data_IF_290328965762
#
_entry.id   IF_290328965762
#
_cell.length_a   1.000
_cell.length_b   1.000
_cell.length_c   1.000
_cell.angle_alpha   90.00
_cell.angle_beta   90.00
_cell.angle_gamma   90.00
#
_symmetry.space_group_name_H-M   'P 1'
#
loop_
_entity.id
_entity.type
_entity.pdbx_description
1 polymer ?
#
# COMPACT_ATOMS: atom_id res chain seq x y z
N UNK A 1 -0.32 2.79 18.23
CA UNK A 1 0.65 1.96 19.24
C UNK A 1 -0.39 1.27 20.17
N UNK A 2 -1.23 2.37 20.24
CA UNK A 2 -1.87 1.71 21.98
C UNK A 2 -2.33 0.16 22.07
N UNK A 3 -2.92 -0.28 21.41
CA UNK A 3 -3.32 -1.83 21.16
C UNK A 3 -2.31 -2.85 21.40
N UNK A 4 -1.35 -2.31 20.66
CA UNK A 4 -0.49 -2.98 21.21
C UNK A 4 0.43 -3.21 22.53
N UNK A 5 0.52 -2.26 23.00
CA UNK A 5 0.80 -2.04 24.41
C UNK A 5 -0.05 -2.37 25.39
N UNK A 6 -1.36 -2.27 25.01
CA UNK A 6 -2.26 -3.32 26.31
C UNK A 6 -1.91 -4.48 25.74
N UNK A 7 -1.90 -5.24 24.85
CA UNK A 7 -1.59 -6.85 24.80
C UNK A 7 -0.16 -7.10 25.49
N UNK A 8 1.04 -6.37 25.26
CA UNK A 8 1.87 -6.36 25.65
C UNK A 8 1.46 -6.35 27.36
N UNK A 9 0.90 -5.58 28.08
CA UNK A 9 0.22 -5.60 29.56
C UNK A 9 -0.39 -7.12 29.95
N UNK A 10 -1.34 -7.01 29.41
CA UNK A 10 -1.53 -8.71 29.21
C UNK A 10 -0.75 -9.57 29.20
N UNK A 11 0.17 -9.51 28.73
CA UNK A 11 1.22 -10.79 28.98
C UNK A 11 0.81 -11.49 27.43
N UNK A 12 0.53 -11.18 26.30
CA UNK A 12 0.15 -11.79 25.00
C UNK A 12 1.71 -12.64 24.42
N UNK A 13 2.44 -11.24 24.56
CA UNK A 13 3.77 -12.41 23.82
C UNK A 13 4.65 -13.24 24.83
N UNK A 14 4.08 -13.50 25.70
CA UNK A 14 4.33 -14.96 26.42
C UNK A 14 4.14 -16.38 25.81
N UNK A 15 4.86 -17.02 26.24
CA UNK A 15 3.95 -18.84 25.86
C UNK A 15 2.49 -19.30 26.75
N UNK A 16 2.69 -18.81 27.95
CA UNK A 16 1.53 -18.76 28.28
C UNK A 16 0.96 -17.63 29.58
N UNK A 17 -0.06 -16.86 28.95
CA UNK A 17 -0.36 -15.57 29.16
C UNK A 17 -1.28 -15.85 30.44
N UNK A 18 -1.27 -15.70 31.54
CA UNK A 18 -2.10 -15.71 32.74
C UNK A 18 -3.68 -15.79 32.65
N UNK A 19 -4.16 -14.77 31.48
CA UNK A 19 -5.06 -14.00 30.96
C UNK A 19 -5.79 -15.06 30.34
N UNK A 20 -5.28 -15.88 29.30
CA UNK A 20 -5.65 -17.04 28.61
C UNK A 20 -5.89 -18.45 29.20
N UNK A 21 -4.99 -18.80 30.22
CA UNK A 21 -4.87 -19.93 31.03
C UNK A 21 -5.38 -20.05 32.35
N UNK A 22 -5.52 -18.97 33.06
CA UNK A 22 -5.52 -19.07 34.56
C UNK A 22 -7.21 -19.57 34.82
N UNK A 23 -7.89 -20.02 34.02
CA UNK A 23 -9.32 -20.41 34.50
C UNK A 23 -9.71 -21.89 34.38
N UNK A 24 -9.14 -22.59 33.30
CA UNK A 24 -10.03 -23.97 32.82
C UNK A 24 -8.61 -24.98 32.00
N UNK A 25 -8.76 -26.13 31.89
CA UNK A 25 -7.93 -26.86 30.94
C UNK A 25 -8.57 -26.56 29.26
N UNK A 26 -6.93 -26.37 28.30
CA UNK A 26 -7.78 -26.20 27.09
C UNK A 26 -8.11 -27.15 26.31
N UNK A 27 -9.57 -27.23 27.05
CA UNK A 27 -9.48 -29.09 25.64
C UNK A 27 -9.74 -28.92 24.41
N UNK A 28 -9.22 -29.32 23.41
CA UNK A 28 -8.93 -29.69 21.79
C UNK A 28 -8.00 -28.06 21.51
N UNK A 29 -7.70 -27.62 22.38
CA UNK A 29 -6.33 -26.68 22.02
C UNK A 29 -6.64 -25.63 21.10
N UNK A 30 -8.21 -25.14 21.84
CA UNK A 30 -8.68 -24.22 21.02
C UNK A 30 -8.48 -23.12 21.81
N UNK A 31 -8.03 -22.55 22.88
CA UNK A 31 -7.25 -21.21 23.77
C UNK A 31 -5.96 -21.46 23.30
N UNK A 32 -5.46 -22.30 22.79
CA UNK A 32 -3.61 -22.20 22.38
C UNK A 32 -3.66 -21.57 20.80
N UNK A 33 -5.01 -22.35 20.23
CA UNK A 33 -4.80 -21.98 18.53
C UNK A 33 -5.12 -20.36 18.78
N UNK A 34 -6.39 -19.78 19.67
CA UNK A 34 -6.83 -18.42 19.34
C UNK A 34 -5.14 -17.81 19.99
N UNK A 35 -4.53 -18.25 20.87
CA UNK A 35 -3.46 -17.52 21.19
C UNK A 35 -2.41 -16.87 20.39
N UNK A 36 -1.99 -18.30 19.65
CA UNK A 36 -1.28 -18.06 18.40
C UNK A 36 -1.65 -17.11 17.56
N UNK A 37 -2.88 -17.08 16.70
CA UNK A 37 -3.73 -16.20 16.07
C UNK A 37 -3.67 -14.75 16.49
N UNK A 38 -4.08 -14.59 17.65
CA UNK A 38 -3.86 -13.04 18.20
C UNK A 38 -2.63 -12.36 18.57
N UNK A 39 -1.73 -12.96 19.26
CA UNK A 39 -0.39 -12.49 19.21
C UNK A 39 0.19 -12.67 17.99
N UNK A 40 0.14 -13.20 16.71
CA UNK A 40 1.05 -13.27 15.69
C UNK A 40 0.25 -12.03 15.18
N UNK A 41 -1.48 -11.73 15.14
CA UNK A 41 -2.26 -10.50 14.52
C UNK A 41 -1.81 -9.18 15.28
N UNK A 42 -1.59 -8.84 16.56
CA UNK A 42 -1.41 -7.74 16.81
C UNK A 42 0.23 -7.21 16.75
N UNK A 43 1.11 -8.85 16.58
CA UNK A 43 2.67 -8.28 15.96
C UNK A 43 1.97 -7.71 14.51
N UNK A 44 1.43 -8.76 13.55
CA UNK A 44 1.58 -8.05 12.07
C UNK A 44 1.15 -6.93 12.07
N UNK A 45 -0.19 -6.38 12.75
CA UNK A 45 -0.71 -4.82 12.46
C UNK A 45 0.44 -3.91 13.02
N UNK A 46 0.79 -4.07 14.22
CA UNK A 46 1.98 -3.11 14.52
C UNK A 46 3.07 -2.71 13.78
N UNK A 47 3.39 -3.98 13.04
CA UNK A 47 4.76 -4.23 11.95
C UNK A 47 4.30 -3.33 10.85
N UNK A 48 2.89 -3.41 10.15
CA UNK A 48 2.14 -2.37 9.50
C UNK A 48 1.97 -1.41 9.62
N UNK A 49 1.58 -1.37 10.58
CA UNK A 49 1.86 0.19 11.14
C UNK A 49 3.21 1.03 11.13
N UNK A 50 4.31 0.33 11.56
CA UNK A 50 5.24 0.78 11.59
C UNK A 50 6.23 1.20 10.66
N UNK A 51 5.83 -0.08 9.34
CA UNK A 51 6.43 -0.05 8.21
C UNK A 51 5.59 1.38 7.05
N UNK A 52 4.23 1.49 7.36
CA UNK A 52 3.88 2.68 6.64
C UNK A 52 3.39 3.69 7.35
N UNK A 53 3.45 4.03 8.69
CA UNK A 53 3.18 5.29 9.82
C UNK A 53 4.76 5.64 10.37
N UNK A 54 5.61 4.68 10.03
CA UNK A 54 6.65 4.79 10.94
C UNK A 54 6.80 5.19 12.61
N UNK A 55 5.95 4.44 13.06
CA UNK A 55 5.57 4.26 14.40
C UNK A 55 6.48 3.27 14.58
N UNK A 56 6.79 3.92 16.16
CA UNK A 56 8.20 2.46 16.88
C UNK A 56 6.99 1.57 17.21
N UNK A 57 7.86 0.16 17.15
CA UNK A 57 6.81 -0.95 17.61
C UNK A 57 7.02 -1.42 19.75
N UNK A 58 5.77 -1.15 20.08
CA UNK A 58 5.48 -1.91 21.34
C UNK A 58 6.73 -2.83 21.72
N UNK A 59 6.22 -3.85 21.11
CA UNK A 59 6.89 -4.91 20.86
C UNK A 59 7.79 -5.65 20.34
N UNK A 60 9.23 -5.72 20.68
CA UNK A 60 10.39 -5.57 20.04
C UNK A 60 10.97 -6.54 19.24
N UNK A 61 10.32 -8.19 20.12
CA UNK A 61 10.64 -9.56 19.41
C UNK A 61 9.40 -9.78 19.15
N UNK A 62 9.33 -10.97 18.05
CA UNK A 62 8.11 -11.57 17.48
C UNK A 62 7.31 -12.72 19.36
N UNK A 63 6.22 -13.19 18.57
CA UNK A 63 5.50 -13.40 19.28
C UNK A 63 6.27 -15.23 19.75
N UNK A 64 6.26 -15.55 20.79
CA UNK A 64 7.40 -17.00 20.90
C UNK A 64 6.22 -18.41 20.52
N UNK A 65 4.70 -17.98 20.36
CA UNK A 65 3.56 -19.03 20.45
C UNK A 65 3.77 -18.86 18.58
N UNK A 66 4.02 -19.93 17.44
CA UNK A 66 3.33 -20.08 16.60
C UNK A 66 3.23 -21.66 16.10
N UNK A 67 1.78 -21.76 14.94
CA UNK A 67 1.90 -22.87 14.22
C UNK A 67 3.40 -23.71 13.24
N UNK A 68 3.20 -24.58 14.11
CA UNK A 68 3.95 -25.72 13.15
C UNK A 68 3.45 -25.86 11.81
N UNK A 69 4.21 -25.98 10.38
CA UNK A 69 3.76 -26.59 9.36
C UNK A 69 3.07 -27.79 9.39
N UNK A 70 3.09 -28.81 10.21
CA UNK A 70 2.05 -29.85 10.12
C UNK A 70 0.90 -29.28 10.93
N UNK A 71 0.84 -28.58 12.38
CA UNK A 71 -0.39 -28.46 12.71
C UNK A 71 -1.23 -27.39 12.01
N UNK A 72 -0.40 -26.62 10.80
CA UNK A 72 -1.32 -25.46 9.81
C UNK A 72 -1.89 -26.73 9.14
N UNK A 73 -1.08 -27.18 8.50
CA UNK A 73 -1.63 -28.25 7.48
C UNK A 73 -2.50 -29.35 7.54
N UNK A 74 -2.77 -29.49 9.19
CA UNK A 74 -3.52 -30.72 10.00
C UNK A 74 -4.80 -30.04 9.89
N UNK A 75 -5.17 -28.16 10.40
CA UNK A 75 -6.28 -27.32 10.38
C UNK A 75 -7.09 -26.93 8.92
N UNK A 76 -6.05 -26.97 8.11
CA UNK A 76 -6.80 -26.63 7.05
C UNK A 76 -7.02 -27.83 5.82
N UNK A 77 -7.14 -28.97 6.37
CA UNK A 77 -7.40 -30.50 6.07
C UNK A 77 -9.14 -30.31 6.54
N UNK A 78 -9.45 -30.56 4.52
CA UNK A 78 -10.50 -30.91 4.60
C UNK A 78 -11.84 -29.52 4.58
N UNK A 79 -11.34 -28.50 4.91
CA UNK A 79 -12.02 -26.95 4.96
C UNK A 79 -12.28 -26.49 4.01
N UNK A 80 -13.40 -26.15 3.33
CA UNK A 80 -14.16 -25.62 2.57
C UNK A 80 -14.42 -24.06 2.59
N UNK A 81 -14.00 -23.19 1.17
CA UNK A 81 -14.55 -21.88 1.09
C UNK A 81 -15.02 -21.59 0.09
N UNK A 82 -16.28 -20.55 -0.12
CA UNK A 82 -16.80 -20.15 -1.10
C UNK A 82 -16.49 -18.63 -1.12
N UNK A 83 -16.10 -17.41 -2.31
CA UNK A 83 -16.47 -16.05 -2.36
C UNK A 83 -17.52 -15.89 -1.87
N UNK A 84 -17.97 -14.42 -0.58
CA UNK A 84 -18.98 -14.29 -0.36
C UNK A 84 -20.04 -12.96 -1.52
N UNK A 85 -20.96 -12.87 -1.97
CA UNK A 85 -21.89 -13.99 -1.88
C UNK A 85 -22.10 -15.44 -2.56
N UNK A 86 -21.28 -15.91 -3.11
CA UNK A 86 -21.81 -17.47 -3.97
C UNK A 86 -21.06 -18.23 -3.30
N UNK A 87 -21.97 -19.32 -3.73
CA UNK A 87 -21.55 -20.70 -3.06
C UNK A 87 -20.98 -21.45 -4.15
N UNK A 88 -20.22 -20.69 -4.84
CA UNK A 88 -19.52 -21.67 -6.06
C UNK A 88 -18.68 -20.48 -6.75
N UNK A 89 -16.93 -20.47 -6.86
CA UNK A 89 -16.42 -21.89 -7.00
C UNK A 89 -15.87 -22.20 -5.48
N UNK A 90 -16.19 -23.38 -4.82
CA UNK A 90 -15.38 -24.01 -3.71
C UNK A 90 -13.99 -24.05 -3.62
N UNK A 91 -13.38 -23.71 -2.83
CA UNK A 91 -11.43 -23.96 -2.91
C UNK A 91 -11.40 -24.25 -1.43
N UNK A 92 -10.53 -24.77 -1.48
CA UNK A 92 -9.54 -24.95 0.20
C UNK A 92 -8.50 -23.93 0.47
N UNK A 93 -9.11 -22.78 1.40
CA UNK A 93 -8.77 -21.76 2.22
C UNK A 93 -6.76 -21.72 2.43
N UNK A 94 -6.81 -22.82 2.66
CA UNK A 94 -4.98 -23.31 3.53
C UNK A 94 -4.93 -22.10 5.09
N UNK A 95 -5.87 -21.52 5.47
CA UNK A 95 -5.86 -19.90 6.18
C UNK A 95 -4.54 -20.55 7.59
N UNK A 96 -4.79 -21.18 7.94
CA UNK A 96 -3.65 -21.51 9.05
C UNK A 96 -2.65 -21.86 8.70
N UNK A 97 -2.22 -22.53 7.04
CA UNK A 97 -1.07 -22.93 6.01
C UNK A 97 -0.32 -20.77 6.16
N UNK A 98 -1.34 -20.08 5.98
CA UNK A 98 -0.93 -18.81 5.44
C UNK A 98 -1.07 -18.26 6.67
N UNK A 99 -1.51 -18.48 7.62
CA UNK A 99 -0.67 -17.79 8.67
C UNK A 99 0.25 -18.28 9.35
N UNK A 100 0.65 -19.35 9.09
CA UNK A 100 1.79 -19.62 9.90
C UNK A 100 3.01 -19.23 8.65
N UNK A 101 3.33 -19.11 7.75
CA UNK A 101 4.13 -18.60 6.13
C UNK A 101 4.16 -17.08 7.05
N UNK A 102 2.83 -16.11 7.04
CA UNK A 102 2.91 -15.15 7.00
C UNK A 102 3.60 -14.60 8.53
N UNK A 103 3.33 -15.33 9.50
CA UNK A 103 4.72 -15.07 10.87
C UNK A 103 6.23 -14.96 10.30
N UNK A 104 6.75 -16.12 9.55
CA UNK A 104 7.89 -15.87 9.56
C UNK A 104 7.92 -14.55 8.42
N UNK A 105 7.29 -14.19 7.40
CA UNK A 105 7.48 -12.68 6.83
C UNK A 105 7.13 -11.52 7.55
N UNK A 106 6.28 -11.07 8.57
CA UNK A 106 6.22 -10.20 9.23
C UNK A 106 7.31 -9.90 10.41
N UNK A 107 8.37 -10.94 10.60
CA UNK A 107 8.95 -10.59 11.52
C UNK A 107 10.13 -9.91 10.37
N UNK A 108 10.39 -10.06 9.13
CA UNK A 108 11.24 -9.55 8.56
C UNK A 108 10.60 -8.37 8.16
N UNK A 109 9.69 -8.19 8.13
CA UNK A 109 8.47 -6.40 7.92
C UNK A 109 8.94 -5.64 9.25
N UNK A 110 9.51 -6.26 10.21
CA UNK A 110 9.61 -5.31 11.52
C UNK A 110 10.90 -5.19 11.68
N UNK A 111 11.95 -6.22 11.21
CA UNK A 111 13.29 -6.11 11.02
C UNK A 111 13.54 -4.77 10.33
N UNK A 112 12.59 -4.70 8.74
CA UNK A 112 12.23 -3.41 7.66
C UNK A 112 11.94 -2.20 8.48
N UNK A 113 11.18 -2.37 9.38
CA UNK A 113 10.50 -1.34 9.88
C UNK A 113 11.46 -0.62 10.70
N UNK A 114 12.30 -1.52 11.35
CA UNK A 114 13.35 -0.74 12.69
C UNK A 114 14.72 -0.02 11.86
N UNK A 115 14.77 -0.76 10.80
CA UNK A 115 15.75 -0.21 10.06
C UNK A 115 15.42 0.88 9.68
N UNK A 116 13.91 1.09 8.75
CA UNK A 116 13.50 2.35 8.29
C UNK A 116 13.62 3.67 9.31
N UNK A 117 13.77 3.19 10.83
CA UNK A 117 13.24 4.14 11.59
C UNK A 117 14.60 4.57 12.03
N UNK A 118 15.59 4.47 11.31
CA UNK A 118 16.73 5.08 11.62
C UNK A 118 17.07 6.17 10.42
N UNK A 119 16.37 5.82 9.30
CA UNK A 119 16.12 6.97 8.72
C UNK A 119 14.87 8.13 8.53
N UNK A 120 15.31 9.03 9.58
CA UNK A 120 15.68 10.33 8.56
C UNK A 120 17.13 10.71 9.42
N UNK A 121 17.31 10.43 10.51
CA UNK A 121 18.25 10.89 11.57
C UNK A 121 19.76 10.16 11.07
N UNK A 122 19.93 9.36 10.64
CA UNK A 122 21.28 8.86 10.48
C UNK A 122 21.55 8.85 8.86
N UNK A 123 23.04 9.03 8.57
CA UNK A 123 23.44 8.89 7.26
C UNK A 123 23.82 7.10 6.73
N UNK A 124 23.34 6.82 5.63
CA UNK A 124 23.55 5.08 5.42
C UNK A 124 24.81 4.79 5.02
N UNK A 125 25.54 4.16 5.76
CA UNK A 125 26.86 3.69 5.35
C UNK A 125 26.70 2.88 5.02
N UNK A 126 28.09 1.96 4.57
CA UNK A 126 27.95 0.51 3.99
C UNK A 126 27.97 -0.57 4.87
N UNK A 127 27.99 -0.59 5.97
CA UNK A 127 27.17 -1.42 6.87
C UNK A 127 25.63 -1.56 6.84
N UNK A 128 25.07 -0.30 7.21
CA UNK A 128 23.63 0.08 6.62
C UNK A 128 23.22 -1.07 5.65
N UNK A 129 23.74 -0.88 4.43
CA UNK A 129 23.70 -0.83 3.30
C UNK A 129 23.58 -2.52 3.08
N UNK A 130 24.76 -3.30 3.30
CA UNK A 130 24.91 -4.31 3.37
C UNK A 130 23.26 -5.15 3.83
N UNK A 131 22.99 -4.47 5.34
CA UNK A 131 22.33 -5.26 6.40
C UNK A 131 20.84 -5.07 5.24
N UNK A 132 20.45 -4.06 4.71
CA UNK A 132 19.29 -3.51 4.12
C UNK A 132 19.12 -4.64 2.67
N UNK A 133 20.57 -4.77 1.98
CA UNK A 133 20.73 -5.72 1.32
C UNK A 133 20.58 -7.07 1.72
N UNK A 134 20.71 -7.93 2.47
CA UNK A 134 20.73 -8.71 3.61
C UNK A 134 19.34 -9.01 3.90
N UNK A 135 18.53 -8.42 4.27
CA UNK A 135 17.03 -7.87 4.07
C UNK A 135 16.07 -8.58 3.08
N UNK A 136 16.60 -7.77 1.70
CA UNK A 136 16.31 -8.40 0.17
C UNK A 136 16.41 -10.11 0.22
N UNK A 137 17.46 -10.41 0.80
CA UNK A 137 17.82 -11.63 0.36
C UNK A 137 16.91 -12.29 1.45
N UNK A 138 16.29 -12.37 2.49
CA UNK A 138 15.54 -13.08 3.22
C UNK A 138 14.22 -12.91 2.63
N UNK A 139 13.98 -11.50 2.28
CA UNK A 139 12.56 -11.94 1.11
C UNK A 139 12.47 -12.71 0.29
N UNK A 140 13.41 -12.75 -0.66
CA UNK A 140 13.61 -13.80 -1.90
C UNK A 140 13.83 -14.68 -0.94
N UNK A 141 14.52 -15.22 -0.16
CA UNK A 141 14.43 -16.93 0.91
C UNK A 141 12.81 -17.04 1.47
N UNK A 142 12.52 -16.28 1.26
CA UNK A 142 10.80 -16.56 2.16
C UNK A 142 10.03 -16.92 1.39
N UNK A 143 9.75 -16.14 0.03
CA UNK A 143 8.88 -16.55 -1.08
C UNK A 143 9.47 -17.75 -1.63
N UNK A 144 10.99 -18.19 -1.91
CA UNK A 144 11.02 -19.42 -2.35
C UNK A 144 11.01 -20.64 -1.52
N UNK A 145 10.56 -20.67 -0.10
CA UNK A 145 9.82 -21.50 0.66
C UNK A 145 8.67 -21.45 1.04
N UNK A 146 8.31 -20.92 0.06
CA UNK A 146 6.71 -20.74 0.37
C UNK A 146 6.04 -22.25 -0.63
N UNK A 147 5.13 -23.13 0.18
CA UNK A 147 4.56 -24.19 -0.28
C UNK A 147 3.81 -24.15 -1.61
N UNK A 148 3.37 -25.42 -2.32
CA UNK A 148 2.75 -25.01 -3.74
C UNK A 148 1.12 -24.85 -3.46
N UNK A 149 0.54 -25.12 -2.13
CA UNK A 149 -0.69 -24.46 -1.76
C UNK A 149 -0.73 -22.70 -1.19
N UNK A 150 0.17 -22.21 -0.95
CA UNK A 150 0.27 -20.86 -0.95
C UNK A 150 0.69 -19.95 -2.68
N UNK A 151 0.93 -20.57 -3.49
CA UNK A 151 1.36 -20.27 -4.71
C UNK A 151 0.27 -19.71 -5.31
N UNK A 152 0.42 -18.99 -6.45
CA UNK A 152 -0.64 -18.00 -6.98
C UNK A 152 -1.29 -19.09 -8.29
N UNK A 153 -0.49 -19.95 -8.97
CA UNK A 153 -0.75 -21.02 -9.72
C UNK A 153 -2.13 -21.82 -9.18
N UNK A 154 -2.06 -21.99 -7.74
CA UNK A 154 -2.60 -23.17 -7.51
C UNK A 154 -3.40 -22.78 -6.40
N UNK A 155 -3.74 -21.52 -6.14
CA UNK A 155 -4.52 -20.76 -5.61
C UNK A 155 -4.81 -19.33 -5.29
N UNK A 156 -5.77 -18.78 -5.51
CA UNK A 156 -6.25 -17.55 -5.92
C UNK A 156 -6.97 -17.00 -4.18
N UNK A 157 -7.04 -18.08 -3.59
CA UNK A 157 -8.08 -17.10 -2.48
C UNK A 157 -7.39 -15.88 -2.02
N UNK A 158 -8.78 -14.99 -1.09
CA UNK A 158 -8.11 -13.44 -1.32
C UNK A 158 -6.47 -13.11 -0.53
N UNK A 159 -6.53 -14.14 0.60
CA UNK A 159 -5.75 -14.37 1.51
C UNK A 159 -4.04 -14.65 0.84
N UNK A 160 -4.37 -15.47 0.11
CA UNK A 160 -3.27 -15.87 -0.80
C UNK A 160 -2.79 -14.99 -1.30
N UNK A 161 -3.76 -14.03 -2.03
CA UNK A 161 -3.41 -12.56 -2.86
C UNK A 161 -2.97 -11.76 -2.34
N UNK A 162 -3.76 -11.37 -0.89
CA UNK A 162 -2.86 -10.09 -0.11
C UNK A 162 -1.54 -10.67 0.90
N UNK A 163 -1.12 -11.80 1.23
CA UNK A 163 0.16 -12.52 1.08
C UNK A 163 0.77 -11.89 0.32
N UNK A 164 1.01 -12.26 -1.15
CA UNK A 164 1.89 -11.59 -1.93
C UNK A 164 1.98 -10.30 -2.03
N UNK A 165 1.34 -9.29 -2.12
CA UNK A 165 0.77 -8.24 -2.37
C UNK A 165 1.58 -7.72 -0.88
N UNK A 166 1.69 -8.50 0.27
CA UNK A 166 2.48 -8.16 1.39
C UNK A 166 3.49 -7.84 1.15
N UNK A 167 3.92 -8.94 0.46
CA UNK A 167 5.36 -9.52 -0.09
C UNK A 167 6.51 -8.40 -0.58
N UNK A 168 5.24 -8.23 -1.98
CA UNK A 168 5.91 -6.78 -2.68
C UNK A 168 6.03 -5.25 -2.42
N UNK A 169 4.75 -5.48 -1.04
CA UNK A 169 4.82 -3.79 -0.57
C UNK A 169 5.98 -3.76 -0.03
N UNK A 170 6.48 -5.15 0.92
CA UNK A 170 7.57 -4.75 1.78
C UNK A 170 8.91 -4.80 1.59
N UNK A 171 8.96 -5.26 0.33
CA UNK A 171 10.52 -5.08 -1.39
C UNK A 171 10.28 -3.61 -1.47
N UNK A 172 9.13 -3.11 -2.12
CA UNK A 172 9.14 -2.14 -2.20
C UNK A 172 9.58 -0.87 -1.10
N UNK A 173 8.99 -1.17 0.05
CA UNK A 173 8.76 -0.46 1.42
C UNK A 173 10.53 -0.40 1.59
N UNK A 174 11.22 -1.45 1.47
CA UNK A 174 13.02 -2.11 1.98
C UNK A 174 13.73 -0.74 0.84
N UNK A 175 13.72 -1.38 -0.29
CA UNK A 175 14.30 -0.73 -1.40
C UNK A 175 13.47 0.77 -1.14
N UNK A 176 12.64 1.66 -1.09
CA UNK A 176 12.87 3.18 -1.06
C UNK A 176 13.56 3.61 0.28
N UNK A 177 14.00 2.69 1.15
CA UNK A 177 14.85 3.24 1.98
C UNK A 177 16.27 3.61 1.62
N UNK A 178 16.98 2.81 0.51
CA UNK A 178 17.75 3.03 -0.16
C UNK A 178 17.65 4.48 -1.08
N UNK A 179 16.72 4.43 -1.88
CA UNK A 179 16.06 5.48 -3.12
C UNK A 179 16.03 6.78 -2.02
N UNK A 180 15.66 7.00 -1.11
CA UNK A 180 15.56 8.04 -0.71
C UNK A 180 16.99 8.71 -0.09
N UNK A 181 17.67 7.71 0.62
CA UNK A 181 18.90 8.18 1.04
C UNK A 181 20.07 7.97 -0.20
N UNK A 182 20.37 7.40 -1.26
CA UNK A 182 21.14 7.69 -2.20
C UNK A 182 21.69 8.83 -2.16
N UNK A 183 21.12 10.22 -2.04
CA UNK A 183 22.07 11.31 -2.75
C UNK A 183 22.71 12.02 -0.70
N UNK A 184 22.74 11.05 -0.44
CA UNK A 184 23.14 11.49 1.13
C UNK A 184 24.71 10.40 1.42
N UNK A 185 24.93 9.08 0.77
CA UNK A 185 26.21 8.38 0.92
C UNK A 185 27.06 9.04 -0.03
N UNK A 186 28.25 9.00 0.93
CA UNK A 186 29.49 9.59 0.36
C UNK A 186 30.14 9.19 -0.92
N UNK A 187 29.20 9.52 -2.23
CA UNK A 187 29.99 8.89 -4.09
C UNK A 187 30.10 7.25 -4.27
N UNK A 188 29.87 6.98 -2.74
CA UNK A 188 29.60 5.56 -2.89
C UNK A 188 28.99 4.85 -2.81
N UNK A 189 28.18 4.52 -3.94
CA UNK A 189 26.95 3.65 -3.96
C UNK A 189 27.53 2.25 -3.93
N UNK A 190 27.52 1.34 -2.88
CA UNK A 190 28.20 -0.19 -2.72
C UNK A 190 27.27 -1.18 -4.15
N UNK A 191 28.30 -1.07 -5.27
CA UNK A 191 27.98 -2.01 -6.43
C UNK A 191 26.39 -1.70 -6.75
N UNK A 192 26.19 -1.18 -8.13
CA UNK A 192 24.69 -1.32 -8.61
C UNK A 192 24.19 -2.49 -9.32
N UNK A 193 25.47 -3.02 -9.51
CA UNK A 193 24.94 -4.38 -10.57
C UNK A 193 24.31 -5.49 -9.71
N UNK A 194 24.66 -5.74 -8.97
CA UNK A 194 24.04 -6.83 -7.98
C UNK A 194 22.72 -6.65 -6.87
N UNK A 195 22.42 -4.88 -6.84
CA UNK A 195 21.10 -4.44 -6.43
C UNK A 195 21.45 -3.12 -6.68
N UNK A 196 19.78 -2.66 -7.34
CA UNK A 196 19.51 -1.46 -7.72
C UNK A 196 18.22 -1.54 -7.31
N UNK A 197 18.08 -0.84 -6.20
CA UNK A 197 16.66 -0.38 -5.34
C UNK A 197 15.71 -0.22 -6.35
N UNK A 198 15.69 1.13 -7.38
CA UNK A 198 14.63 1.11 -8.03
C UNK A 198 14.36 -0.11 -9.27
N UNK A 199 15.36 -0.31 -9.96
CA UNK A 199 14.66 -1.58 -10.66
C UNK A 199 14.23 -2.63 -10.24
N UNK A 200 14.32 -2.73 -8.38
CA UNK A 200 13.27 -3.90 -7.89
C UNK A 200 12.67 -3.28 -7.09
N UNK A 201 12.14 -2.29 -7.17
CA UNK A 201 11.46 -0.98 -6.24
C UNK A 201 10.14 -1.03 -7.48
N UNK A 202 10.30 -0.77 -8.68
CA UNK A 202 9.58 -0.94 -9.72
C UNK A 202 9.22 -2.10 -10.16
N UNK A 203 10.19 -3.56 -10.17
CA UNK A 203 9.25 -4.47 -10.62
C UNK A 203 8.56 -5.29 -9.47
N UNK A 204 8.61 -4.98 -8.30
CA UNK A 204 7.34 -5.32 -7.23
C UNK A 204 6.19 -4.33 -7.55
N UNK A 205 6.48 -3.21 -7.35
CA UNK A 205 5.10 -2.22 -7.94
C UNK A 205 3.93 -2.92 -9.11
N UNK A 206 5.43 -3.58 -10.29
CA UNK A 206 4.61 -4.15 -11.49
C UNK A 206 4.01 -5.18 -10.54
N UNK A 207 4.58 -5.86 -10.32
CA UNK A 207 3.93 -7.38 -9.71
C UNK A 207 2.62 -7.04 -8.84
N UNK A 208 2.95 -6.13 -7.81
CA UNK A 208 1.41 -5.80 -7.23
C UNK A 208 0.59 -4.92 -8.10
N UNK A 209 0.56 -4.13 -8.85
CA UNK A 209 -0.12 -3.95 -10.61
C UNK A 209 -0.81 -5.63 -10.45
N UNK A 210 -0.24 -6.48 -11.52
CA UNK A 210 -0.90 -7.40 -11.22
C UNK A 210 -1.55 -8.28 -10.60
N UNK A 211 -1.34 -8.23 -9.26
CA UNK A 211 -1.61 -8.97 -8.39
C UNK A 211 -3.14 -8.22 -8.10
N UNK A 212 -3.73 -6.45 -8.41
CA UNK A 212 -5.03 -6.20 -8.34
C UNK A 212 -5.74 -6.48 -9.29
N UNK A 213 -5.48 -6.96 -10.41
CA UNK A 213 -5.97 -7.14 -11.47
C UNK A 213 -6.87 -8.42 -11.14
N UNK A 214 -5.64 -9.42 -10.66
CA UNK A 214 -6.01 -10.68 -10.83
C UNK A 214 -7.16 -10.74 -9.62
N UNK A 215 -6.53 -9.73 -8.32
CA UNK A 215 -7.85 -10.21 -7.02
C UNK A 215 -9.14 -9.60 -7.94
N UNK A 216 -9.51 -8.73 -8.30
CA UNK A 216 -10.52 -7.96 -9.18
C UNK A 216 -11.22 -9.13 -10.10
N UNK A 217 -10.16 -9.47 -10.79
CA UNK A 217 -11.04 -10.77 -11.63
C UNK A 217 -11.51 -12.38 -11.24
N UNK A 218 -10.75 -12.32 -9.29
CA UNK A 218 -11.27 -13.46 -9.07
C UNK A 218 -12.07 -13.22 -8.06
N UNK A 219 -12.48 -12.29 -7.41
CA UNK A 219 -13.16 -12.00 -6.39
C UNK A 219 -14.44 -10.06 -6.50
N UNK A 220 -13.73 -9.47 -7.62
CA UNK A 220 -14.20 -8.37 -7.48
C UNK A 220 -14.31 -7.55 -6.50
N UNK A 221 -14.92 -6.35 -6.01
CA UNK A 221 -14.83 -5.39 -5.30
C UNK A 221 -15.66 -5.55 -4.11
N UNK A 222 -16.55 -6.32 -4.03
CA UNK A 222 -17.52 -6.49 -3.11
C UNK A 222 -17.34 -6.75 -1.41
N UNK A 223 -15.84 -7.29 -1.46
CA UNK A 223 -15.71 -8.14 -0.15
C UNK A 223 -14.33 -7.74 -0.09
N UNK A 224 -14.02 -6.37 -0.06
CA UNK A 224 -12.55 -6.09 0.24
C UNK A 224 -12.02 -6.17 1.88
N UNK A 225 -10.73 -6.91 1.61
CA UNK A 225 -9.65 -6.65 3.02
C UNK A 225 -9.45 -4.89 3.19
N UNK A 226 -9.03 -5.03 4.63
CA UNK A 226 -8.76 -3.39 5.17
C UNK A 226 -7.68 -2.95 4.11
N UNK A 227 -6.36 -3.72 4.80
CA UNK A 227 -5.20 -3.44 4.00
C UNK A 227 -5.21 -3.31 2.70
N UNK A 228 -6.00 -3.41 1.48
CA UNK A 228 -6.45 -3.32 0.03
C UNK A 228 -6.35 -1.63 0.17
N UNK A 229 -6.53 -0.75 1.02
CA UNK A 229 -6.93 0.66 0.84
C UNK A 229 -4.70 0.73 0.32
N UNK A 230 -4.10 0.29 1.47
CA UNK A 230 -3.25 0.76 1.45
C UNK A 230 -2.43 0.36 -0.09
N UNK A 231 -2.94 -0.99 -0.59
CA UNK A 231 -2.20 -1.73 -2.32
C UNK A 231 -2.44 -0.80 -3.11
N UNK A 232 -3.82 -0.29 -3.25
CA UNK A 232 -4.34 0.81 -3.88
C UNK A 232 -3.84 2.11 -4.15
N UNK A 233 -3.83 2.36 -3.16
CA UNK A 233 -2.95 3.67 -2.84
C UNK A 233 -1.31 3.29 -4.15
N UNK A 234 -0.55 2.70 -3.18
CA UNK A 234 0.85 2.67 -4.02
C UNK A 234 0.53 2.23 -4.97
N UNK A 235 -0.36 1.27 -5.33
CA UNK A 235 -0.25 0.61 -7.02
C UNK A 235 -0.64 1.46 -7.88
N UNK A 236 -1.75 2.45 -7.15
CA UNK A 236 -2.74 3.70 -8.24
C UNK A 236 -1.33 4.91 -8.26
N UNK A 237 -0.61 5.08 -7.75
CA UNK A 237 0.47 5.80 -7.64
C UNK A 237 1.88 5.53 -8.78
N UNK A 238 1.85 4.52 -8.45
CA UNK A 238 3.18 3.52 -9.77
C UNK A 238 2.28 4.19 -10.73
N UNK A 239 1.41 3.46 -11.36
CA UNK A 239 0.17 2.91 -12.32
C UNK A 239 0.33 4.30 -12.37
N UNK A 240 0.22 5.79 -12.41
CA UNK A 240 0.28 7.38 -13.47
C UNK A 240 1.29 7.12 -14.09
N UNK A 241 2.92 7.03 -13.15
CA UNK A 241 3.76 7.46 -13.72
C UNK A 241 4.34 6.11 -15.16
N UNK A 242 3.12 5.46 -15.23
CA UNK A 242 3.57 4.33 -16.24
C UNK A 242 2.55 4.15 -17.12
N UNK A 243 1.87 5.31 -16.98
CA UNK A 243 0.40 5.22 -18.19
C UNK A 243 1.13 5.44 -20.02
N UNK A 244 0.98 5.28 -20.42
CA UNK A 244 1.25 4.34 -22.15
C UNK A 244 0.34 3.73 -22.79
N UNK A 245 0.54 3.71 -23.97
CA UNK A 245 -0.37 3.90 -25.25
C UNK A 245 -0.32 2.22 -25.70
N UNK A 246 0.93 2.06 -25.39
CA UNK A 246 1.55 0.72 -26.22
C UNK A 246 1.30 -0.62 -24.83
N UNK A 247 1.17 -0.13 -23.08
CA UNK A 247 0.93 -1.08 -22.53
C UNK A 247 -0.30 -0.53 -21.46
N UNK A 248 -1.44 -0.88 -22.40
CA UNK A 248 -2.97 -0.54 -21.65
C UNK A 248 -2.90 -0.98 -20.51
N UNK A 249 -2.25 -2.37 -19.59
CA UNK A 249 -2.15 -3.07 -18.36
C UNK A 249 -2.14 -1.90 -17.44
N UNK A 250 -1.66 -0.64 -17.59
CA UNK A 250 -1.31 0.93 -16.58
C UNK A 250 -2.72 0.97 -16.20
N UNK A 251 -3.62 1.31 -17.65
CA UNK A 251 -4.62 2.41 -17.42
C UNK A 251 -5.71 1.45 -17.02
N UNK A 252 -5.78 -0.02 -16.60
CA UNK A 252 -6.22 -0.57 -16.11
C UNK A 252 -6.28 -1.02 -14.66
N UNK A 253 -4.90 -0.80 -14.07
CA UNK A 253 -4.45 -1.14 -12.67
C UNK A 253 -4.87 0.54 -12.48
N UNK A 254 -4.61 1.07 -12.79
CA UNK A 254 -4.85 3.01 -12.63
C UNK A 254 -6.69 2.87 -11.77
N UNK A 255 -7.06 2.38 -12.80
CA UNK A 255 -9.64 1.95 -12.81
C UNK A 255 -9.39 1.32 -11.82
N UNK A 256 -8.50 0.29 -11.43
CA UNK A 256 -9.02 -0.72 -10.18
C UNK A 256 -8.56 -0.73 -8.92
N UNK A 257 -7.36 0.59 -9.06
CA UNK A 257 -7.10 1.15 -7.71
C UNK A 257 -8.36 2.48 -7.59
N UNK A 258 -8.37 3.40 -8.29
CA UNK A 258 -9.58 4.14 -8.04
C UNK A 258 -10.82 3.99 -7.79
N UNK A 259 -10.89 3.28 -8.16
CA UNK A 259 -12.40 2.45 -8.11
C UNK A 259 -12.37 1.62 -7.11
N UNK A 260 -12.06 0.76 -6.68
CA UNK A 260 -11.86 -0.33 -5.37
C UNK A 260 -11.79 0.74 -4.20
N UNK A 261 -10.66 2.15 -4.36
CA UNK A 261 -10.90 2.69 -3.03
C UNK A 261 -11.77 3.58 -2.78
N UNK A 262 -12.50 4.10 -4.52
CA UNK A 262 -13.97 4.81 -4.07
C UNK A 262 -15.36 3.67 -3.78
N UNK A 263 -15.04 2.31 -3.78
CA UNK A 263 -15.93 1.28 -3.16
C UNK A 263 -15.72 1.64 -1.56
N UNK A 264 -14.74 1.28 -1.07
CA UNK A 264 -14.13 0.82 0.38
C UNK A 264 -14.50 2.61 1.14
N UNK A 265 -14.45 3.68 0.27
CA UNK A 265 -14.76 5.30 0.66
C UNK A 265 -16.24 5.25 1.14
N UNK A 266 -17.21 4.07 1.19
CA UNK A 266 -18.44 3.97 1.67
C UNK A 266 -18.52 3.31 3.14
N UNK A 267 -17.66 2.55 3.35
CA UNK A 267 -16.97 1.90 4.80
C UNK A 267 -16.31 2.67 5.89
N UNK A 268 -14.82 3.06 4.93
CA UNK A 268 -13.46 3.80 5.02
C UNK A 268 -13.28 4.81 5.29
N UNK A 269 -14.25 5.87 4.29
CA UNK A 269 -14.33 7.21 4.34
C UNK A 269 -12.76 7.74 4.25
N UNK A 270 -12.96 8.76 5.24
CA UNK A 270 -11.59 9.50 4.88
C UNK A 270 -10.21 9.37 4.65
N UNK A 271 -9.74 8.14 4.61
CA UNK A 271 -8.43 7.17 4.84
C UNK A 271 -8.40 6.98 3.26
N UNK A 272 -9.53 6.66 2.60
CA UNK A 272 -9.81 6.01 1.46
C UNK A 272 -9.91 7.65 0.57
N UNK A 273 -10.64 8.72 0.55
CA UNK A 273 -10.74 9.82 0.07
C UNK A 273 -8.89 10.33 0.17
N UNK A 274 -8.52 10.29 1.30
CA UNK A 274 -6.91 11.25 0.87
C UNK A 274 -6.11 10.06 -0.10
N UNK A 275 -6.63 8.90 -0.12
CA UNK A 275 -5.46 8.53 -1.33
C UNK A 275 -5.91 8.48 -2.49
N UNK A 276 -7.41 8.68 -2.61
CA UNK A 276 -7.93 8.85 -3.94
C UNK A 276 -7.50 10.11 -4.15
N UNK A 277 -6.99 11.10 -3.54
CA UNK A 277 -6.64 12.68 -3.66
C UNK A 277 -5.88 12.50 -3.74
N UNK A 278 -4.90 11.70 -3.23
CA UNK A 278 -3.13 11.29 -3.14
C UNK A 278 -2.54 10.89 -4.92
N UNK A 279 -3.49 10.01 -5.46
CA UNK A 279 -3.25 9.14 -6.90
C UNK A 279 -4.17 10.74 -7.56
N UNK A 280 -4.72 11.79 -7.44
CA UNK A 280 -5.13 12.15 -7.98
C UNK A 280 -4.00 13.72 -8.40
N UNK A 281 -3.58 14.08 -7.73
CA UNK A 281 -2.60 14.99 -7.08
C UNK A 281 -1.15 14.29 -8.41
N UNK A 282 -1.29 13.37 -8.17
CA UNK A 282 0.23 12.87 -8.74
C UNK A 282 -0.26 12.49 -10.25
N UNK A 283 -1.67 12.13 -10.63
CA UNK A 283 -1.76 12.05 -11.69
C UNK A 283 -1.97 13.78 -13.01
N UNK A 284 -2.51 14.67 -12.18
CA UNK A 284 -2.26 16.19 -12.54
C UNK A 284 -0.94 16.48 -12.75
N UNK A 285 0.02 15.96 -11.65
CA UNK A 285 1.50 16.57 -11.50
C UNK A 285 2.25 15.91 -12.72
N UNK A 286 2.20 14.66 -13.01
CA UNK A 286 2.39 14.12 -14.08
C UNK A 286 2.13 14.62 -15.40
N UNK A 287 0.39 14.58 -15.49
CA UNK A 287 -0.12 15.63 -16.77
C UNK A 287 -0.22 14.37 -18.23
N UNK A 288 -0.10 13.33 -18.07
CA UNK A 288 -0.16 11.94 -19.06
C UNK A 288 -0.74 12.49 -19.96
N UNK A 289 -0.84 12.22 -21.03
CA UNK A 289 -1.97 12.22 -22.34
C UNK A 289 -3.54 12.04 -21.64
N UNK A 290 -4.09 13.03 -21.68
CA UNK A 290 -5.87 12.32 -21.26
C UNK A 290 -6.42 11.04 -21.73
N UNK A 291 -6.52 10.72 -23.17
CA UNK A 291 -6.87 9.59 -23.62
C UNK A 291 -6.53 8.16 -22.99
N UNK A 292 -5.20 8.42 -22.12
CA UNK A 292 -4.68 7.02 -21.26
C UNK A 292 -5.47 6.82 -20.39
N UNK A 293 -6.08 8.35 -19.52
CA UNK A 293 -6.63 7.99 -18.39
C UNK A 293 -8.39 7.41 -18.34
N UNK A 294 -8.71 6.62 -17.94
CA UNK A 294 -10.11 6.19 -17.86
C UNK A 294 -10.73 6.71 -17.95
N UNK A 295 -11.91 7.20 -18.19
CA UNK A 295 -13.11 7.76 -18.34
C UNK A 295 -13.68 7.70 -17.06
N UNK A 296 -13.67 6.58 -15.98
CA UNK A 296 -14.49 6.29 -14.35
C UNK A 296 -13.35 7.06 -13.47
N UNK A 297 -12.20 6.90 -13.73
CA UNK A 297 -11.14 7.62 -13.22
C UNK A 297 -11.39 8.96 -12.85
N UNK A 298 -11.09 9.45 -14.10
CA UNK A 298 -11.56 11.11 -14.51
C UNK A 298 -13.15 11.56 -13.70
N UNK A 299 -14.21 10.78 -13.64
CA UNK A 299 -15.83 11.18 -13.57
C UNK A 299 -15.39 10.53 -11.96
N UNK A 300 -15.09 9.84 -11.20
CA UNK A 300 -14.66 9.49 -9.64
C UNK A 300 -13.98 10.98 -9.60
N UNK A 301 -12.82 11.18 -9.67
CA UNK A 301 -11.84 12.56 -9.23
C UNK A 301 -12.67 13.82 -9.48
N UNK A 302 -13.95 13.50 -10.51
CA UNK A 302 -14.70 14.94 -10.48
C UNK A 302 -15.57 15.20 -9.73
N UNK A 303 -16.30 13.94 -9.43
CA UNK A 303 -17.58 13.70 -8.21
C UNK A 303 -16.65 13.96 -6.33
N UNK A 304 -15.31 13.77 -6.87
CA UNK A 304 -14.44 13.97 -4.97
C UNK A 304 -14.55 15.41 -4.97
N UNK A 305 -14.47 16.02 -6.13
CA UNK A 305 -13.97 17.60 -6.09
C UNK A 305 -15.45 18.26 -6.02
N UNK A 306 -16.40 18.01 -6.70
CA UNK A 306 -17.60 18.63 -6.32
C UNK A 306 -18.57 18.09 -5.25
N UNK A 307 -17.74 17.03 -4.43
CA UNK A 307 -19.40 16.34 -3.16
C UNK A 307 -19.28 16.79 -2.22
N UNK A 308 -18.19 17.90 -1.67
CA UNK A 308 -17.73 17.89 -0.52
C UNK A 308 -17.26 16.80 0.06
N UNK A 309 -16.85 15.68 -0.02
CA UNK A 309 -16.37 14.70 0.43
C UNK A 309 -14.58 14.63 0.84
N UNK A 310 -13.96 16.26 0.03
CA UNK A 310 -13.24 16.41 0.59
C UNK A 310 -13.13 17.51 1.16
N UNK A 311 -12.12 17.82 2.40
CA UNK A 311 -12.47 19.16 2.57
C UNK A 311 -10.91 19.41 4.05
N UNK A 312 -11.12 21.18 4.18
CA UNK A 312 -9.47 20.66 5.00
C UNK A 312 -9.59 20.47 6.04
N UNK A 313 -10.78 20.08 6.32
CA UNK A 313 -11.00 19.22 7.88
C UNK A 313 -10.62 18.26 7.71
N UNK A 314 -10.67 17.47 6.93
CA UNK A 314 -10.31 16.17 6.31
C UNK A 314 -9.03 16.18 6.53
N UNK A 315 -8.55 17.00 5.50
CA UNK A 315 -6.57 17.03 5.82
C UNK A 315 -5.95 16.93 7.15
N UNK A 316 -6.48 18.05 7.82
CA UNK A 316 -6.04 18.44 9.19
C UNK A 316 -6.27 17.07 10.33
N UNK A 317 -7.43 15.91 9.71
CA UNK A 317 -7.98 14.73 10.74
C UNK A 317 -7.38 13.67 9.80
N UNK A 318 -6.53 13.62 8.95
CA UNK A 318 -5.53 12.65 8.48
C UNK A 318 -4.46 12.12 9.72
N UNK A 319 -4.72 10.75 10.34
CA UNK A 319 -3.75 10.80 10.99
C UNK A 319 -2.10 10.79 10.89
N UNK A 320 -1.48 11.97 10.76
CA UNK A 320 -0.30 12.90 10.42
C UNK A 320 0.85 12.15 9.76
N UNK A 321 0.76 10.34 9.73
CA UNK A 321 2.17 9.85 9.92
C UNK A 321 2.08 9.17 8.66
N UNK A 322 0.89 8.64 7.41
CA UNK A 322 1.17 8.13 6.54
C UNK A 322 2.09 8.47 5.65
N UNK A 323 3.06 7.80 5.50
CA UNK A 323 3.83 7.50 4.35
C UNK A 323 3.82 7.23 2.91
N UNK A 324 3.08 8.52 1.73
CA UNK A 324 2.84 8.17 0.85
C UNK A 324 4.44 8.32 -0.16
N UNK A 325 4.81 7.77 -0.89
CA UNK A 325 6.06 7.72 -2.06
C UNK A 325 5.94 7.93 -3.09
N UNK A 326 6.36 9.39 -3.91
CA UNK A 326 5.70 9.32 -4.97
C UNK A 326 7.38 9.07 -5.45
N UNK A 327 7.15 8.67 -6.99
CA UNK A 327 8.28 8.18 -7.95
C UNK A 327 8.49 9.09 -8.85
N UNK A 328 8.85 10.26 -8.40
CA UNK A 328 8.90 11.34 -9.68
C UNK A 328 10.04 11.17 -10.48
N UNK A 329 9.92 10.51 -11.59
CA UNK A 329 11.45 10.34 -12.10
C UNK A 329 11.24 12.03 -13.15
N UNK A 330 12.44 12.98 -12.37
CA UNK A 330 12.84 14.13 -12.69
C UNK A 330 13.57 14.06 -14.50
N UNK A 331 13.00 13.94 -15.83
CA UNK A 331 14.14 13.91 -16.65
C UNK A 331 14.29 15.60 -16.69
N UNK A 332 15.27 16.04 -17.09
CA UNK A 332 16.43 17.07 -16.80
C UNK A 332 16.84 17.50 -15.74
N UNK A 333 18.28 17.53 -15.57
CA UNK A 333 19.46 18.64 -14.83
C UNK A 333 19.38 19.84 -14.09
N UNK A 334 18.83 19.52 -12.94
CA UNK A 334 18.56 20.31 -11.54
C UNK A 334 19.00 19.62 -10.15
N UNK A 335 19.75 19.53 -9.66
CA UNK A 335 20.54 19.37 -8.37
C UNK A 335 19.73 18.11 -7.60
N UNK A 336 20.01 16.92 -7.47
CA UNK A 336 19.18 16.05 -6.99
C UNK A 336 19.29 16.41 -5.60
N UNK A 337 19.08 17.40 -4.77
CA UNK A 337 19.42 18.01 -3.29
C UNK A 337 17.73 18.25 -2.87
N UNK A 338 17.36 17.20 -2.11
CA UNK A 338 16.76 17.59 -0.67
C UNK A 338 14.78 17.20 -1.18
N UNK A 339 14.49 16.85 -2.25
CA UNK A 339 12.70 17.24 -2.35
C UNK A 339 12.50 15.58 -2.09
N UNK A 340 11.60 15.66 -0.65
CA UNK A 340 10.96 14.32 -0.34
C UNK A 340 11.55 13.71 0.66
N UNK A 341 12.44 14.09 1.53
CA UNK A 341 12.51 13.01 2.77
C UNK A 341 11.19 12.98 3.56
N UNK A 342 11.06 12.12 3.56
CA UNK A 342 9.59 11.39 4.35
C UNK A 342 8.97 12.75 5.08
N UNK A 343 7.92 12.53 4.20
CA UNK A 343 6.54 13.56 4.51
C UNK A 343 5.19 12.66 4.98
N UNK A 344 4.56 13.29 5.84
CA UNK A 344 3.23 12.54 5.90
C UNK A 344 2.04 13.07 5.21
N UNK A 345 1.65 12.37 5.11
CA UNK A 345 0.38 12.15 3.83
C UNK A 345 -0.13 13.16 3.91
N UNK A 346 -0.50 13.83 5.46
CA UNK A 346 -1.02 15.54 5.18
C UNK A 346 -0.41 16.52 4.53
N UNK A 347 0.89 16.26 5.14
CA UNK A 347 2.18 17.45 4.40
C UNK A 347 2.24 17.50 3.31
N UNK A 348 2.18 16.29 2.75
CA UNK A 348 2.49 15.48 0.95
C UNK A 348 1.00 16.41 0.53
N UNK A 349 -0.13 16.67 0.89
CA UNK A 349 -1.01 16.31 0.20
C UNK A 349 -0.93 17.98 0.01
N UNK A 350 -0.56 18.81 1.26
CA UNK A 350 -0.45 20.30 1.05
C UNK A 350 0.87 20.60 0.46
N UNK A 351 1.76 19.86 0.32
CA UNK A 351 2.71 20.37 -0.69
C UNK A 351 2.17 20.63 -1.70
N UNK A 352 1.54 19.20 -2.32
CA UNK A 352 1.11 19.35 -3.43
C UNK A 352 0.02 20.00 -3.87
N UNK A 353 -0.87 20.44 -3.31
CA UNK A 353 -1.56 21.22 -3.25
C UNK A 353 -1.00 22.65 -3.61
N UNK A 354 -0.14 22.76 -2.63
CA UNK A 354 0.57 24.52 -2.80
C UNK A 354 1.10 24.54 -4.26
N UNK A 355 1.86 23.28 -4.63
CA UNK A 355 2.16 23.23 -5.92
C UNK A 355 1.38 23.40 -7.01
N UNK A 356 0.11 23.25 -6.87
CA UNK A 356 -0.70 23.01 -7.98
C UNK A 356 -1.33 24.21 -7.83
N UNK A 357 -1.37 25.14 -7.19
CA UNK A 357 -1.62 26.30 -6.50
C UNK A 357 -0.88 27.22 -7.48
N UNK A 358 0.21 26.97 -7.26
CA UNK A 358 1.36 27.92 -8.03
C UNK A 358 1.19 27.86 -9.34
N UNK A 359 1.67 26.36 -9.72
CA UNK A 359 1.71 25.81 -11.35
C UNK A 359 0.32 26.76 -12.27
N UNK A 360 -0.63 27.02 -11.52
CA UNK A 360 -1.76 27.53 -12.10
C UNK A 360 -1.99 29.31 -11.97
N UNK A 361 -1.14 29.79 -11.00
CA UNK A 361 -0.37 31.08 -10.80
C UNK A 361 0.59 31.73 -11.86
N UNK A 362 1.06 30.62 -12.13
CA UNK A 362 2.43 31.17 -13.23
C UNK A 362 1.68 31.03 -14.41
N UNK A 363 0.49 31.36 -14.82
CA UNK A 363 0.38 31.93 -15.95
C UNK A 363 -0.25 33.60 -15.75
N UNK A 364 0.69 34.51 -16.27
CA UNK A 364 0.18 35.93 -16.84
C UNK A 364 0.65 36.78 -18.03
N UNK A 365 -0.15 36.56 -18.76
CA UNK A 365 -0.38 37.47 -19.59
C UNK A 365 1.21 38.05 -20.26
N UNK A 366 0.75 37.92 -21.49
CA UNK A 366 1.36 38.36 -22.97
C UNK A 366 0.44 38.00 -23.96
N UNK A 367 -0.66 38.76 -24.66
CA UNK A 367 -1.14 39.91 -25.49
C UNK A 367 -2.04 40.75 -25.23
N UNK A 368 -1.80 42.48 -24.95
CA UNK A 368 -2.86 42.99 -25.02
C UNK A 368 -3.04 43.41 -26.43
N UNK A 369 -4.05 44.35 -26.78
CA UNK A 369 -4.71 44.63 -27.85
C UNK A 369 -5.43 43.59 -29.18
N UNK A 370 -6.76 43.68 -28.92
CA UNK A 370 -7.37 44.97 -29.75
C UNK A 370 -9.13 44.94 -29.40
N UNK A 371 -10.01 45.60 -28.66
CA UNK A 371 -11.13 45.93 -28.90
C UNK A 371 -11.56 46.12 -30.09
N UNK A 372 -12.74 46.19 -30.77
CA UNK A 372 -14.35 46.16 -30.50
C UNK A 372 -15.51 45.41 -30.89
N UNK A 373 -16.61 45.61 -30.87
CA UNK A 373 -17.77 44.43 -30.58
C UNK A 373 -18.53 44.40 -32.10
N UNK A 374 -19.46 43.31 -31.86
CA UNK A 374 -20.85 43.26 -32.59
C UNK A 374 -21.53 42.10 -32.23
N UNK A 375 -22.81 42.51 -31.57
CA UNK A 375 -23.80 42.55 -31.55
C UNK A 375 -24.44 40.46 -32.11
N UNK A 376 -25.47 39.94 -31.25
CA UNK A 376 -26.68 39.70 -31.26
C UNK A 376 -27.46 38.52 -31.72
N UNK A 377 -27.83 37.90 -30.78
CA UNK A 377 -28.89 36.80 -31.41
C UNK A 377 -28.46 35.53 -30.89
N UNK A 378 -29.43 34.75 -30.46
CA UNK A 378 -30.86 33.38 -30.57
C UNK A 378 -29.85 32.10 -30.95
N UNK A 379 -30.02 31.25 -30.26
CA UNK A 379 -31.60 29.97 -30.04
C UNK A 379 -31.05 29.42 -28.91
N UNK A 380 -32.38 28.61 -27.88
CA UNK A 380 -32.81 27.58 -27.78
C UNK A 380 -32.07 26.63 -27.59
N UNK A 381 -32.39 25.84 -26.13
CA UNK A 381 -31.94 24.69 -25.66
C UNK A 381 -33.01 23.41 -26.82
N UNK A 382 -32.91 22.03 -26.59
CA UNK A 382 -33.67 21.56 -24.95
C UNK A 382 -32.08 19.76 -24.77
N UNK A 383 -31.75 20.01 -23.65
CA UNK A 383 -32.36 18.85 -22.81
C UNK A 383 -32.82 17.72 -23.57
N UNK A 384 -31.24 16.73 -23.19
CA UNK A 384 -31.74 14.86 -23.62
C UNK A 384 -31.07 14.13 -21.88
N UNK A 385 -32.50 14.12 -20.91
CA UNK A 385 -32.60 12.85 -20.32
C UNK A 385 -33.34 11.97 -20.84
N UNK A 386 -33.11 10.77 -20.79
CA UNK A 386 -34.05 9.18 -20.67
C UNK A 386 -33.60 8.61 -22.04
N UNK A 387 -32.41 7.56 -21.64
CA UNK A 387 -32.72 5.88 -21.79
C UNK A 387 -31.74 5.74 -21.13
#
# INVERSE_FOLDING_TARGET
>A
MHGAQLCLNLGLQNESPSYFYGGAPDEYGHLARSHKLVAWAVYDVQGLASQVYRKVPAWKEPPPVKFSPIEAAGLDAGVEWSPYPFATPISQPFFFTAACFRSDLVTIVHQIAKFALQFPDAVMNNDDWEYGRQLHQKLLQWKATLPPVLLLEHNTTPHVICLHEYYYATIASLCQIFCANLGSTDDQIPNPKDFDPYIIMSQALDDMGSLILLFKRCHGWKSLPVVMLHYFCVAGVHSVSKLNAHEPKWSYILEDCVVGLWYMSLGWGRLCTAFLRTIELVLKQNNPDPSLVPSRVVEIFRKLNEGALWTVTDISSLAADYVVYTTTQSDSSSSPSSAYRYQGLQDLINDMDNLSINLSSESPGSLSSVKEPYDSRSSEDPDIRKT
#
